data_IF_419732112666
#
_entry.id   IF_419732112666
#
_cell.length_a   1.000
_cell.length_b   1.000
_cell.length_c   1.000
_cell.angle_alpha   90.00
_cell.angle_beta   90.00
_cell.angle_gamma   90.00
#
_symmetry.space_group_name_H-M   'P 1'
#
loop_
_entity.id
_entity.type
_entity.pdbx_description
1 polymer ?
#
# COMPACT_ATOMS: atom_id res chain seq x y z
N UNK A 1 0.23 -7.65 9.87
CA UNK A 1 1.44 -6.86 9.46
C UNK A 1 2.23 -7.43 10.70
N UNK A 2 2.16 -7.00 11.96
CA UNK A 2 3.01 -7.45 13.21
C UNK A 2 3.51 -9.37 12.90
N UNK A 3 2.58 -10.24 12.79
CA UNK A 3 2.65 -11.19 12.55
C UNK A 3 3.91 -11.51 11.65
N UNK A 4 3.86 -10.66 10.51
CA UNK A 4 4.91 -10.50 9.61
C UNK A 4 6.11 -10.41 10.05
N UNK A 5 6.57 -9.28 10.60
CA UNK A 5 7.43 -8.94 10.95
C UNK A 5 8.19 -9.59 12.39
N UNK A 6 7.60 -10.60 13.11
CA UNK A 6 7.97 -11.57 13.59
C UNK A 6 8.57 -12.97 12.90
N UNK A 7 8.04 -13.19 11.89
CA UNK A 7 7.98 -14.43 11.06
C UNK A 7 9.15 -14.05 10.55
N UNK A 8 9.61 -12.67 9.94
CA UNK A 8 10.54 -12.32 9.39
C UNK A 8 11.65 -12.15 10.43
N UNK A 9 11.72 -12.06 11.31
CA UNK A 9 12.67 -11.58 12.50
C UNK A 9 12.90 -13.13 12.74
N UNK A 10 12.55 -14.06 13.24
CA UNK A 10 12.57 -15.56 13.62
C UNK A 10 13.13 -16.05 12.85
N UNK A 11 12.62 -16.46 10.95
CA UNK A 11 13.15 -17.16 9.95
C UNK A 11 14.02 -16.68 9.07
N UNK A 12 14.17 -15.24 9.20
CA UNK A 12 15.03 -14.48 8.27
C UNK A 12 14.59 -14.78 6.50
N UNK A 13 13.15 -14.76 6.69
CA UNK A 13 12.98 -15.18 5.02
C UNK A 13 12.61 -13.72 4.49
N UNK A 14 12.83 -13.39 3.33
CA UNK A 14 12.74 -12.12 3.18
C UNK A 14 10.50 -12.04 2.83
N UNK A 15 10.41 -13.15 1.89
CA UNK A 15 9.10 -13.01 1.63
C UNK A 15 7.87 -12.53 3.04
N UNK A 16 8.94 -12.82 4.10
CA UNK A 16 7.77 -12.03 5.48
C UNK A 16 7.35 -10.28 5.32
N UNK A 17 9.01 -10.17 4.74
CA UNK A 17 9.11 -8.49 4.53
C UNK A 17 8.34 -8.22 3.57
N UNK A 18 8.17 -8.42 2.62
CA UNK A 18 7.32 -8.71 1.56
C UNK A 18 5.77 -8.45 1.78
N UNK A 19 5.36 -9.48 2.58
CA UNK A 19 3.34 -9.47 3.20
C UNK A 19 3.52 -8.39 3.87
N UNK A 20 4.63 -7.99 4.93
CA UNK A 20 4.69 -7.09 5.72
C UNK A 20 4.60 -5.44 4.76
N UNK A 21 5.17 -5.17 4.07
CA UNK A 21 5.08 -4.42 2.80
C UNK A 21 3.92 -3.87 2.31
N UNK A 22 3.33 -5.31 2.11
CA UNK A 22 2.45 -5.04 0.81
C UNK A 22 0.84 -5.06 1.98
N UNK A 23 1.00 -5.06 2.88
CA UNK A 23 -0.39 -4.42 4.02
C UNK A 23 -0.28 -2.72 4.63
N UNK A 24 1.54 -2.70 4.87
CA UNK A 24 1.52 -1.52 5.25
C UNK A 24 1.83 -0.14 3.88
N UNK A 25 1.91 -0.48 3.02
CA UNK A 25 2.02 0.39 1.62
C UNK A 25 0.17 0.25 0.95
N UNK A 26 -0.21 -0.76 1.40
CA UNK A 26 -1.90 -0.76 0.91
C UNK A 26 -2.75 -0.66 1.61
N UNK A 27 -2.86 -1.95 2.17
CA UNK A 27 -4.00 -1.74 3.53
C UNK A 27 -4.31 -0.83 4.47
N UNK A 28 -3.27 -0.87 4.95
CA UNK A 28 -3.37 0.07 6.11
C UNK A 28 -3.36 1.62 5.95
N UNK A 29 -3.00 2.07 5.36
CA UNK A 29 -3.52 3.51 4.75
C UNK A 29 -4.48 3.70 4.46
N UNK A 30 -5.15 2.74 2.88
CA UNK A 30 -6.13 2.78 2.75
C UNK A 30 -7.60 2.60 3.75
N UNK A 31 -7.72 1.83 4.40
CA UNK A 31 -8.64 2.09 5.67
C UNK A 31 -8.82 3.37 6.67
N UNK A 32 -7.72 4.26 6.54
CA UNK A 32 -7.87 5.35 7.57
C UNK A 32 -8.03 6.63 6.12
N UNK A 33 -8.66 7.72 7.43
CA UNK A 33 -8.97 8.99 6.48
C UNK A 33 -6.91 9.74 6.50
N UNK A 34 -6.61 10.55 5.87
CA UNK A 34 -5.81 11.10 5.52
C UNK A 34 -4.93 11.82 6.83
N UNK A 35 -5.80 11.97 7.08
CA UNK A 35 -5.67 12.82 9.06
C UNK A 35 -5.59 11.93 10.02
N UNK A 36 -6.19 10.55 9.62
CA UNK A 36 -6.12 9.19 10.56
C UNK A 36 -7.20 9.88 11.68
N UNK A 37 -8.11 10.28 11.47
CA UNK A 37 -9.64 10.58 12.78
C UNK A 37 -9.87 9.33 12.59
N UNK A 38 -10.02 8.55 11.07
CA UNK A 38 -11.61 8.31 10.81
C UNK A 38 -10.97 6.91 10.57
N UNK A 39 -11.55 5.60 10.77
CA UNK A 39 -11.21 4.48 9.54
C UNK A 39 -12.50 3.60 9.38
N UNK A 40 -12.32 2.75 8.42
CA UNK A 40 -12.94 1.42 8.30
C UNK A 40 -13.11 0.51 9.44
N UNK A 41 -14.34 -0.32 9.63
CA UNK A 41 -14.63 -1.37 10.22
C UNK A 41 -14.32 -2.77 9.04
N UNK A 42 -15.27 -2.78 8.21
CA UNK A 42 -14.75 -3.62 6.97
C UNK A 42 -14.21 -3.11 5.48
N UNK A 43 -13.23 -2.87 5.23
CA UNK A 43 -12.26 -2.60 3.99
C UNK A 43 -12.74 -3.78 2.92
N UNK A 44 -13.20 -3.15 2.02
CA UNK A 44 -13.09 -3.42 0.23
C UNK A 44 -12.18 -3.62 -0.67
N UNK A 45 -11.83 -5.01 -1.53
CA UNK A 45 -10.82 -4.58 -2.33
C UNK A 45 -11.53 -4.05 -3.12
N UNK A 46 -12.97 -3.96 -3.69
CA UNK A 46 -13.05 -2.34 -4.49
C UNK A 46 -14.49 -2.71 -3.55
N UNK A 47 -14.22 -1.40 -3.47
CA UNK A 47 -15.12 -0.10 -2.63
C UNK A 47 -15.50 1.33 -2.95
N UNK A 48 -16.72 1.12 -3.92
CA UNK A 48 -16.81 2.40 -5.14
C UNK A 48 -17.71 3.23 -3.82
N UNK A 49 -17.86 3.02 -3.05
CA UNK A 49 -19.31 3.56 -1.78
C UNK A 49 -19.00 3.10 -0.35
N UNK A 50 -19.10 4.19 0.48
CA UNK A 50 -19.16 4.16 1.78
C UNK A 50 -20.16 4.42 2.49
N UNK A 51 -21.49 4.12 2.68
CA UNK A 51 -22.39 4.11 2.96
C UNK A 51 -23.17 3.18 4.24
N UNK A 52 -23.80 3.93 4.99
CA UNK A 52 -24.76 2.79 6.01
C UNK A 52 -25.30 2.23 5.09
N UNK A 53 -25.36 0.58 5.41
CA UNK A 53 -25.86 -0.38 4.52
C UNK A 53 -27.20 -0.83 5.54
N UNK A 54 -28.36 -0.31 4.44
CA UNK A 54 -29.58 -1.36 5.12
C UNK A 54 -29.45 -2.41 5.66
N UNK A 55 -30.19 -2.93 6.99
CA UNK A 55 -29.83 -4.27 7.43
C UNK A 55 -30.12 -5.47 6.79
N UNK A 56 -31.00 -5.43 5.99
CA UNK A 56 -31.26 -6.42 5.08
C UNK A 56 -30.13 -6.94 3.75
N UNK A 57 -29.22 -6.00 3.63
CA UNK A 57 -28.12 -5.81 2.66
C UNK A 57 -26.70 -6.06 3.30
N UNK A 58 -27.17 -6.66 4.81
CA UNK A 58 -25.04 -6.42 5.05
C UNK A 58 -24.88 -7.48 4.81
N UNK A 59 -23.42 -7.05 3.86
CA UNK A 59 -22.36 -8.46 3.21
C UNK A 59 -21.71 -9.24 4.65
N UNK A 60 -21.35 -8.24 5.80
CA UNK A 60 -20.33 -8.31 6.79
C UNK A 60 -20.90 -9.73 7.46
N UNK A 61 -21.15 -10.61 7.26
CA UNK A 61 -21.50 -11.58 8.25
C UNK A 61 -22.44 -11.40 9.55
N UNK A 62 -21.08 -11.32 10.69
CA UNK A 62 -21.57 -10.93 11.90
C UNK A 62 -21.50 -8.88 11.89
N UNK A 63 -21.18 -8.33 11.34
CA UNK A 63 -20.96 -6.85 11.55
C UNK A 63 -21.67 -6.18 10.80
N UNK A 64 -22.37 -5.22 11.29
CA UNK A 64 -24.04 -4.45 10.96
C UNK A 64 -23.36 -3.49 10.40
N UNK A 65 -24.33 -2.71 9.51
CA UNK A 65 -24.69 -1.45 8.58
C UNK A 65 -23.27 -0.40 8.57
N UNK A 66 -22.74 -0.15 9.67
CA UNK A 66 -22.27 0.81 10.22
C UNK A 66 -20.95 0.44 9.82
N UNK A 67 -20.21 -0.65 9.96
CA UNK A 67 -19.21 -1.46 9.59
C UNK A 67 -18.12 -0.55 7.94
N UNK A 68 -19.42 0.12 7.17
CA UNK A 68 -19.28 0.54 5.79
C UNK A 68 -18.53 1.71 5.79
N UNK A 69 -18.99 2.65 7.00
CA UNK A 69 -18.72 3.72 7.39
C UNK A 69 -17.13 4.10 7.52
N UNK A 70 -16.59 5.20 7.62
CA UNK A 70 -15.66 5.77 8.04
C UNK A 70 -16.23 6.55 9.27
N UNK A 71 -15.45 6.00 10.74
CA UNK A 71 -15.84 6.93 11.67
C UNK A 71 -14.48 6.46 12.59
N UNK A 72 -14.42 7.45 13.81
CA UNK A 72 -13.48 7.20 14.37
C UNK A 72 -13.48 5.77 15.94
N UNK A 73 -14.94 5.06 15.73
CA UNK A 73 -15.72 3.93 15.71
C UNK A 73 -16.76 4.11 15.48
N UNK A 74 -16.49 2.94 13.80
CA UNK A 74 -17.82 2.84 13.23
C UNK A 74 -17.36 1.52 13.76
N UNK A 75 -18.63 0.32 14.24
CA UNK A 75 -19.08 -1.03 15.24
C UNK A 75 -18.34 -1.05 16.56
N UNK A 76 -17.06 -1.42 16.17
CA UNK A 76 -16.25 -2.06 17.64
C UNK A 76 -15.23 -1.29 17.59
N UNK A 77 -14.67 -0.64 19.22
CA UNK A 77 -13.86 0.00 19.23
C UNK A 77 -12.32 -0.84 19.17
N UNK A 78 -12.58 -2.32 18.71
CA UNK A 78 -10.86 -2.60 18.32
C UNK A 78 -10.01 -2.27 17.83
N UNK A 79 -10.35 -1.70 16.32
CA UNK A 79 -10.04 -1.29 15.22
C UNK A 79 -9.27 0.43 15.77
N UNK A 80 -9.92 1.15 16.73
CA UNK A 80 -10.19 2.37 17.05
C UNK A 80 -8.33 2.24 18.15
N UNK A 81 -8.99 1.07 18.42
CA UNK A 81 -7.74 1.35 19.86
C UNK A 81 -5.90 0.47 19.39
N UNK A 82 -6.66 -0.28 18.28
CA UNK A 82 -5.65 -1.03 17.41
C UNK A 82 -4.32 -0.41 16.00
N UNK A 83 -5.42 0.26 15.44
CA UNK A 83 -5.30 0.87 13.65
C UNK A 83 -3.34 1.60 13.96
N UNK A 84 -3.49 2.77 15.03
CA UNK A 84 -2.47 3.67 15.06
C UNK A 84 -0.91 2.80 15.76
N UNK A 85 -1.01 1.30 16.01
CA UNK A 85 -0.31 0.82 16.40
C UNK A 85 0.81 0.44 15.11
N UNK A 86 0.15 0.28 14.00
CA UNK A 86 0.63 -0.68 12.74
C UNK A 86 1.56 0.06 12.20
N UNK A 87 1.71 1.60 11.86
CA UNK A 87 3.13 2.45 11.58
C UNK A 87 4.09 2.34 12.96
N UNK A 88 4.08 2.64 13.70
CA UNK A 88 5.11 2.32 15.08
C UNK A 88 5.95 0.82 14.99
N UNK A 89 4.76 -0.14 15.06
CA UNK A 89 5.55 -1.31 14.45
C UNK A 89 5.90 -1.35 13.44
N UNK A 90 5.64 -1.05 12.08
CA UNK A 90 6.62 -0.92 11.04
C UNK A 90 8.01 -0.46 11.22
N UNK A 91 8.20 0.46 11.94
CA UNK A 91 9.04 1.48 12.04
C UNK A 91 10.01 0.85 12.97
N UNK A 92 10.31 0.26 13.98
CA UNK A 92 10.74 -0.39 15.28
C UNK A 92 11.31 -1.36 14.09
N UNK A 93 10.64 -2.40 13.73
CA UNK A 93 11.39 -3.58 12.80
C UNK A 93 12.05 -3.04 11.22
N UNK A 94 12.48 -1.65 10.92
CA UNK A 94 12.89 -1.73 9.34
C UNK A 94 14.44 -1.96 9.57
N UNK A 95 15.05 -2.13 10.51
CA UNK A 95 16.42 -2.86 11.13
C UNK A 95 16.37 -3.68 11.73
N UNK A 96 16.86 -4.78 11.51
CA UNK A 96 17.46 -5.87 12.98
C UNK A 96 18.44 -6.50 12.83
N UNK A 97 18.96 -6.82 13.81
CA UNK A 97 20.32 -8.12 13.90
C UNK A 97 20.74 -8.89 12.92
N UNK A 98 21.65 -9.26 12.37
CA UNK A 98 21.74 -10.40 11.37
C UNK A 98 23.09 -10.56 11.19
N UNK A 99 23.56 -11.87 11.71
CA UNK A 99 24.70 -12.18 11.97
C UNK A 99 25.74 -11.88 12.58
N UNK A 100 26.52 -11.38 12.17
CA UNK A 100 27.60 -10.27 13.12
C UNK A 100 27.14 -8.80 13.16
N UNK A 101 26.57 -8.00 12.10
CA UNK A 101 26.03 -7.07 12.13
C UNK A 101 24.61 -6.64 11.98
N UNK A 102 24.03 -5.91 11.08
CA UNK A 102 22.54 -5.46 10.80
C UNK A 102 22.22 -5.76 9.62
N UNK A 103 20.80 -5.96 9.42
CA UNK A 103 19.92 -6.06 8.06
C UNK A 103 18.99 -4.74 8.25
N UNK A 104 18.84 -4.29 6.78
CA UNK A 104 17.93 -3.45 6.63
C UNK A 104 16.77 -4.52 6.05
N UNK A 105 15.23 -4.82 7.08
CA UNK A 105 14.57 -5.85 6.62
C UNK A 105 13.37 -4.91 6.46
N UNK A 106 12.72 -4.14 6.46
CA UNK A 106 11.68 -3.34 5.92
C UNK A 106 11.71 -2.06 5.80
N UNK A 107 12.00 -1.73 4.21
CA UNK A 107 12.57 -0.54 3.44
C UNK A 107 11.77 0.32 3.94
N UNK A 108 11.93 1.32 4.07
CA UNK A 108 11.14 3.00 4.67
C UNK A 108 12.44 3.86 5.27
N UNK A 109 12.24 5.06 4.99
CA UNK A 109 13.35 6.32 5.46
C UNK A 109 13.70 6.45 6.89
N UNK A 110 14.89 5.97 7.67
CA UNK A 110 14.82 5.65 8.82
C UNK A 110 16.44 5.22 9.29
N UNK A 111 16.58 5.70 10.80
CA UNK A 111 18.05 5.63 10.92
C UNK A 111 18.18 4.76 12.24
N UNK A 112 19.33 3.88 12.56
CA UNK A 112 19.41 2.73 13.45
C UNK A 112 20.76 3.00 13.79
N UNK A 113 21.10 3.18 15.25
CA UNK A 113 22.07 3.36 15.46
C UNK A 113 22.53 2.13 17.15
N UNK A 114 23.43 1.04 16.95
CA UNK A 114 23.70 0.42 17.68
C UNK A 114 25.55 -0.07 18.17
N UNK A 115 25.91 -1.14 18.49
CA UNK A 115 27.07 -1.41 18.77
C UNK A 115 27.39 -2.53 18.22
N UNK A 116 28.25 -2.93 17.64
CA UNK A 116 28.88 -3.73 16.56
C UNK A 116 30.33 -3.94 17.19
N UNK A 117 30.55 -5.07 18.50
CA UNK A 117 31.78 -5.24 18.86
C UNK A 117 32.55 -4.37 19.66
N UNK A 118 33.20 -3.12 19.39
CA UNK A 118 33.69 -2.18 20.17
C UNK A 118 33.33 -0.78 19.31
N UNK A 119 32.72 -0.94 17.93
CA UNK A 119 31.92 0.18 17.31
C UNK A 119 31.06 0.57 17.39
N UNK A 120 31.14 1.57 17.85
CA UNK A 120 29.74 2.53 17.33
C UNK A 120 29.12 2.72 16.03
N UNK A 121 27.95 1.93 15.80
CA UNK A 121 27.54 2.01 14.22
C UNK A 121 26.10 2.72 14.43
N UNK A 122 25.86 4.08 13.08
CA UNK A 122 24.84 4.20 12.82
C UNK A 122 24.71 4.05 11.29
N UNK A 123 23.28 3.35 10.97
CA UNK A 123 22.54 2.79 9.77
C UNK A 123 21.58 3.91 9.51
N UNK A 124 22.04 5.02 8.15
CA UNK A 124 20.64 5.83 8.01
C UNK A 124 20.51 5.27 6.39
N UNK A 125 19.43 5.30 6.12
CA UNK A 125 18.38 4.63 4.97
C UNK A 125 17.83 6.08 4.91
N UNK A 126 18.23 6.44 3.05
CA UNK A 126 17.77 7.84 2.70
C UNK A 126 17.19 7.11 1.62
N UNK A 127 15.58 7.24 1.21
CA UNK A 127 14.53 6.57 0.46
C UNK A 127 13.50 6.93 -0.15
N UNK A 128 12.83 7.26 -1.21
CA UNK A 128 11.43 7.14 -1.25
C UNK A 128 10.65 6.28 -1.53
N UNK A 129 11.09 5.08 -1.35
CA UNK A 129 10.81 3.66 -1.42
C UNK A 129 9.46 3.49 -0.74
N UNK A 130 8.60 2.62 -1.29
CA UNK A 130 8.08 2.40 -2.52
C UNK A 130 7.86 2.90 -3.69
N UNK A 131 7.65 4.39 -3.45
CA UNK A 131 7.28 5.04 -4.90
C UNK A 131 8.38 5.83 -5.38
N UNK A 132 9.27 5.06 -5.35
CA UNK A 132 11.15 5.24 -5.89
C UNK A 132 11.84 4.22 -5.99
N UNK A 133 12.66 3.94 -6.85
CA UNK A 133 13.24 2.87 -6.83
C UNK A 133 14.89 2.88 -6.11
N UNK A 134 15.49 4.05 -5.67
CA UNK A 134 16.53 3.94 -4.95
C UNK A 134 16.79 3.92 -3.82
N UNK A 135 17.76 3.30 -3.37
CA UNK A 135 17.98 3.58 -1.53
C UNK A 135 19.32 3.57 -1.60
N UNK A 136 19.70 4.93 -0.87
CA UNK A 136 21.10 5.16 0.20
C UNK A 136 21.00 4.67 1.42
N UNK A 137 22.00 3.71 1.29
CA UNK A 137 22.68 3.59 3.16
C UNK A 137 23.79 4.34 3.30
N UNK A 138 23.52 5.22 3.77
CA UNK A 138 24.75 6.09 4.46
C UNK A 138 25.35 5.24 6.03
N UNK A 139 26.48 4.10 6.08
CA UNK A 139 27.17 3.70 7.21
C UNK A 139 28.16 4.84 7.69
N UNK A 140 27.64 4.99 9.36
CA UNK A 140 28.98 5.62 10.32
C UNK A 140 29.53 4.96 11.24
N UNK A 141 30.65 5.12 11.35
CA UNK A 141 31.47 4.31 12.56
C UNK A 141 32.33 5.03 13.15
N UNK A 142 32.48 5.31 14.32
CA UNK A 142 33.35 5.94 15.13
C UNK A 142 34.71 5.55 15.01
N UNK A 143 34.52 4.26 14.56
CA UNK A 143 36.39 3.29 14.47
C UNK A 143 35.99 2.10 13.61
N UNK A 144 37.37 1.62 13.29
CA UNK A 144 37.50 0.71 12.53
C UNK A 144 36.56 -0.51 12.79
N UNK A 145 35.60 -1.21 12.10
CA UNK A 145 34.80 -2.64 12.22
C UNK A 145 34.62 -3.57 11.02
N UNK A 146 34.66 -4.31 11.09
CA UNK A 146 34.37 -5.39 10.16
C UNK A 146 33.03 -6.12 10.08
N UNK A 147 31.98 -5.90 9.83
CA UNK A 147 30.64 -6.31 9.45
C UNK A 147 29.67 -6.40 8.83
N UNK A 148 29.08 -7.15 8.25
CA UNK A 148 27.71 -7.56 7.28
C UNK A 148 26.31 -6.66 7.65
N UNK A 149 26.42 -6.15 6.37
CA UNK A 149 24.91 -5.44 6.45
C UNK A 149 24.00 -5.97 5.21
N UNK A 150 22.99 -6.77 5.97
CA UNK A 150 22.24 -7.17 4.98
C UNK A 150 20.99 -6.72 4.46
N UNK A 151 20.75 -6.66 3.52
CA UNK A 151 19.80 -5.92 2.66
C UNK A 151 19.00 -6.96 1.88
N UNK A 152 17.38 -6.51 2.54
CA UNK A 152 16.42 -7.14 1.58
C UNK A 152 16.27 -6.90 0.47
N UNK A 153 15.82 -7.89 -1.03
CA UNK A 153 15.59 -7.16 -2.22
C UNK A 153 14.39 -7.94 -2.15
N UNK A 154 13.14 -6.84 -2.26
CA UNK A 154 11.86 -7.15 -2.58
C UNK A 154 11.46 -7.97 -3.34
N UNK A 155 10.68 -9.39 -3.15
CA UNK A 155 10.62 -10.32 -4.49
C UNK A 155 9.47 -9.90 -5.49
N UNK A 156 9.09 -8.46 -5.20
CA UNK A 156 7.88 -7.75 -6.22
C UNK A 156 8.61 -7.09 -7.04
N UNK A 157 10.21 -6.71 -7.16
CA UNK A 157 10.71 -6.05 -7.77
C UNK A 157 11.33 -7.24 -8.96
N UNK A 158 11.67 -6.50 -10.32
CA UNK A 158 12.07 -7.36 -11.31
C UNK A 158 13.44 -7.49 -10.96
N UNK A 159 14.13 -6.70 -10.67
CA UNK A 159 15.93 -6.55 -10.74
C UNK A 159 16.07 -5.69 -9.64
N UNK A 160 17.42 -6.17 -9.45
CA UNK A 160 17.97 -5.40 -7.77
C UNK A 160 19.99 -5.34 -8.48
N UNK A 161 20.09 -4.13 -8.29
CA UNK A 161 21.63 -3.53 -8.05
C UNK A 161 21.93 -3.20 -7.11
N UNK A 162 23.22 -4.15 -5.90
CA UNK A 162 23.83 -3.00 -5.07
C UNK A 162 25.33 -2.83 -5.18
N UNK A 163 25.63 -1.91 -5.59
CA UNK A 163 27.09 -1.10 -5.60
C UNK A 163 27.67 -1.99 -6.83
N UNK A 164 26.43 -2.14 -7.71
CA UNK A 164 26.99 -2.77 -8.94
C UNK A 164 27.18 -3.96 -9.46
N UNK A 165 26.67 -4.98 -7.81
CA UNK A 165 26.59 -6.60 -8.16
C UNK A 165 25.01 -6.56 -8.22
N UNK A 166 24.81 -7.44 -9.65
CA UNK A 166 23.27 -8.35 -9.34
C UNK A 166 22.65 -8.53 -8.12
N UNK A 167 21.96 -8.24 -7.60
CA UNK A 167 20.89 -8.89 -6.37
C UNK A 167 19.91 -9.93 -6.89
N UNK A 168 19.41 -10.67 -6.10
CA UNK A 168 18.52 -11.57 -6.62
C UNK A 168 17.24 -10.88 -5.79
N UNK A 169 15.68 -10.91 -6.41
CA UNK A 169 14.52 -10.51 -5.61
C UNK A 169 14.26 -11.63 -4.80
N UNK A 170 13.90 -11.39 -3.94
CA UNK A 170 12.96 -12.22 -2.81
C UNK A 170 13.92 -12.84 -1.76
N UNK A 171 15.21 -12.69 -1.76
CA UNK A 171 16.73 -12.44 -1.02
C UNK A 171 16.61 -11.69 -0.16
N UNK A 172 18.24 -11.73 0.48
CA UNK A 172 18.77 -10.89 1.27
C UNK A 172 20.09 -10.90 0.38
N UNK A 173 20.41 -9.84 -0.18
CA UNK A 173 21.81 -9.21 -0.23
C UNK A 173 22.68 -9.20 0.91
N UNK A 174 24.03 -9.47 0.68
CA UNK A 174 24.94 -9.10 2.16
C UNK A 174 26.31 -8.52 1.74
N UNK A 175 26.39 -7.30 2.45
CA UNK A 175 27.61 -6.63 2.66
C UNK A 175 28.47 -6.69 3.09
N UNK A 176 29.57 -7.16 3.14
CA UNK A 176 30.15 -7.41 4.04
C UNK A 176 31.99 -6.57 3.85
N UNK A 177 32.15 -5.79 4.45
CA UNK A 177 33.04 -4.89 4.46
C UNK A 177 33.56 -4.53 5.66
N UNK A 178 35.06 -3.62 5.41
CA UNK A 178 35.56 -3.06 6.58
C UNK A 178 35.05 -1.74 6.61
N UNK A 179 34.65 -1.51 7.80
CA UNK A 179 33.85 -0.01 7.60
C UNK A 179 35.00 0.70 8.53
N UNK A 180 34.75 2.37 8.28
CA UNK A 180 35.63 3.18 8.66
C UNK A 180 34.95 4.73 8.32
N UNK A 181 35.05 5.36 9.36
CA UNK A 181 34.20 6.61 8.97
C UNK A 181 33.04 6.61 8.39
N UNK A 182 32.56 7.34 7.15
CA UNK A 182 31.49 7.19 6.87
C UNK A 182 31.41 6.94 5.55
N UNK A 183 30.56 5.96 5.10
CA UNK A 183 30.63 5.06 3.84
C UNK A 183 29.55 4.53 3.45
N UNK A 184 29.04 4.87 1.51
CA UNK A 184 27.52 4.31 1.11
C UNK A 184 27.64 2.78 0.76
N UNK A 185 26.54 2.30 0.40
CA UNK A 185 25.72 1.51 -0.15
C UNK A 185 24.49 1.99 -0.81
N UNK A 186 25.05 1.87 -2.32
CA UNK A 186 23.68 2.33 -3.16
C UNK A 186 23.06 1.46 -3.80
N UNK A 187 21.61 1.08 -3.27
CA UNK A 187 21.13 0.37 -4.51
C UNK A 187 19.70 0.64 -5.00
N UNK A 188 19.60 0.01 -6.51
CA UNK A 188 18.68 0.81 -7.02
C UNK A 188 18.04 -0.66 -7.36
N UNK A 189 16.17 -1.09 -7.96
CA UNK A 189 15.16 -1.64 -8.21
C UNK A 189 14.58 -1.64 -9.58
N UNK A 190 14.53 -2.42 -10.17
CA UNK A 190 13.82 -2.38 -11.47
C UNK A 190 12.20 -2.59 -10.99
N UNK A 191 11.38 -1.76 -11.49
CA UNK A 191 10.14 -2.56 -10.80
C UNK A 191 9.47 -1.97 -12.23
N UNK A 192 8.56 -3.44 -12.67
CA UNK A 192 7.74 -3.01 -14.16
C UNK A 192 5.99 -3.12 -13.35
N UNK A 193 5.21 -2.83 -14.25
CA UNK A 193 4.07 -2.32 -14.17
C UNK A 193 3.48 -3.68 -14.78
N UNK A 194 2.71 -4.46 -14.21
CA UNK A 194 1.66 -5.78 -14.59
C UNK A 194 0.36 -5.77 -14.03
N UNK A 195 -0.59 -6.77 -14.63
CA UNK A 195 -1.95 -6.79 -14.52
C UNK A 195 -1.07 -8.43 -14.11
N UNK A 196 -1.63 -8.66 -12.66
CA UNK A 196 -2.12 -9.63 -12.14
C UNK A 196 -3.31 -10.12 -12.05
N UNK A 197 -3.70 -11.85 -12.53
CA UNK A 197 -5.14 -12.20 -12.22
C UNK A 197 -5.47 -12.67 -10.88
N UNK A 198 -6.38 -12.18 -10.96
CA UNK A 198 -7.75 -12.80 -9.23
C UNK A 198 -8.44 -13.55 -10.30
N UNK A 199 -9.21 -14.30 -8.49
CA UNK A 199 -10.25 -14.91 -8.67
C UNK A 199 -11.31 -14.11 -9.82
N UNK A 200 -12.41 -15.19 -10.31
CA UNK A 200 -13.25 -14.74 -11.12
C UNK A 200 -13.19 -14.03 -12.59
N UNK A 201 -11.83 -13.88 -13.16
CA UNK A 201 -11.03 -13.71 -14.55
C UNK A 201 -11.31 -12.29 -14.05
N UNK A 202 -11.06 -11.63 -13.13
CA UNK A 202 -10.57 -10.40 -13.26
C UNK A 202 -8.79 -10.12 -13.03
N UNK A 203 -8.65 -9.30 -12.63
CA UNK A 203 -7.01 -8.44 -12.81
C UNK A 203 -6.80 -7.26 -11.86
N UNK A 204 -5.89 -7.02 -11.17
CA UNK A 204 -5.64 -6.45 -10.49
C UNK A 204 -3.92 -5.81 -11.35
N UNK A 205 -3.87 -3.97 -10.99
CA UNK A 205 -2.41 -3.53 -11.55
C UNK A 205 -1.44 -3.23 -10.00
N UNK A 206 -0.26 -3.87 -10.41
CA UNK A 206 1.14 -3.83 -9.55
C UNK A 206 2.08 -2.95 -10.24
N UNK A 207 2.93 -2.75 -9.34
CA UNK A 207 4.00 -1.86 -9.49
C UNK A 207 5.43 -2.30 -8.38
N UNK A 208 6.21 -2.97 -8.16
CA UNK A 208 6.84 -2.74 -6.67
C UNK A 208 5.98 -4.30 -5.89
N UNK A 209 5.68 -3.21 -4.83
CA UNK A 209 4.85 -3.68 -3.71
C UNK A 209 3.68 -2.65 -3.81
N UNK A 210 3.26 -2.27 -4.54
CA UNK A 210 2.22 -1.13 -4.66
C UNK A 210 1.03 -1.72 -5.53
N UNK A 211 -0.14 -1.82 -5.24
CA UNK A 211 -1.17 -2.32 -5.36
C UNK A 211 -1.97 -0.91 -5.90
N UNK A 212 -2.30 -0.67 -7.19
CA UNK A 212 -3.20 0.41 -7.39
C UNK A 212 -4.70 0.49 -8.16
N UNK A 213 -5.51 1.35 -7.89
CA UNK A 213 -6.76 1.48 -7.75
C UNK A 213 -6.95 2.35 -9.24
N UNK A 214 -8.17 2.45 -9.62
CA UNK A 214 -9.18 3.63 -9.63
C UNK A 214 -9.36 4.47 -9.10
N UNK A 215 -8.82 5.78 -9.70
CA UNK A 215 -8.78 7.42 -8.56
C UNK A 215 -10.28 7.77 -9.09
N UNK A 216 -11.11 7.39 -7.76
CA UNK A 216 -12.60 7.86 -7.82
C UNK A 216 -12.66 9.34 -7.16
N UNK A 217 -13.17 9.87 -7.77
CA UNK A 217 -13.60 11.56 -7.14
C UNK A 217 -14.47 11.34 -6.12
N UNK A 218 -14.46 12.07 -4.74
CA UNK A 218 -15.15 11.50 -3.14
C UNK A 218 -15.62 12.79 -3.04
N UNK A 219 -17.35 12.29 -2.34
CA UNK A 219 -18.43 13.28 -1.90
C UNK A 219 -18.10 12.94 -0.34
N UNK A 220 -17.47 13.69 0.80
CA UNK A 220 -17.68 13.47 2.25
C UNK A 220 -18.61 13.96 2.51
N UNK A 221 -19.69 13.19 3.41
CA UNK A 221 -21.11 13.65 4.21
C UNK A 221 -20.74 13.47 5.76
N UNK A 222 -20.48 14.39 6.52
CA UNK A 222 -20.06 13.99 8.11
C UNK A 222 -21.59 13.92 8.50
N UNK A 223 -21.97 12.75 9.13
CA UNK A 223 -22.74 12.07 10.40
C UNK A 223 -22.77 12.34 11.18
N UNK A 224 -23.10 13.91 11.79
CA UNK A 224 -23.17 14.22 13.77
C UNK A 224 -24.43 13.58 14.58
N UNK A 225 -24.43 12.74 15.24
CA UNK A 225 -25.35 12.83 16.53
C UNK A 225 -25.08 12.18 17.31
N UNK A 226 -25.93 11.72 18.56
CA UNK A 226 -25.77 11.40 20.11
C UNK A 226 -26.05 9.72 19.82
N UNK A 227 -25.53 8.97 20.60
CA UNK A 227 -25.85 7.42 20.87
C UNK A 227 -24.82 7.29 22.02
N UNK A 228 -25.85 6.40 23.14
CA UNK A 228 -25.58 5.94 24.07
C UNK A 228 -24.78 6.86 24.99
N UNK A 229 -25.47 8.16 25.19
CA UNK A 229 -24.97 9.47 25.70
C UNK A 229 -23.38 9.67 25.31
N UNK A 230 -22.49 9.60 23.96
CA UNK A 230 -21.92 10.05 23.64
C UNK A 230 -22.13 10.77 22.45
N UNK A 231 -21.85 12.37 21.87
CA UNK A 231 -21.73 12.81 20.95
C UNK A 231 -20.95 12.53 20.07
N UNK A 232 -21.24 12.46 18.96
CA UNK A 232 -20.29 12.29 17.64
C UNK A 232 -20.35 13.54 17.29
N UNK A 233 -19.52 14.29 16.67
CA UNK A 233 -19.24 15.54 15.88
C UNK A 233 -18.03 15.28 15.34
N UNK A 234 -17.41 16.41 14.15
CA UNK A 234 -15.92 16.38 14.14
C UNK A 234 -15.07 16.89 14.85
N UNK A 235 -13.85 16.40 15.00
CA UNK A 235 -13.89 15.49 13.70
C UNK A 235 -14.15 13.96 13.85
N UNK A 236 -14.44 13.54 14.98
CA UNK A 236 -15.06 12.30 15.24
C UNK A 236 -16.15 11.77 15.33
N UNK A 237 -17.08 12.56 14.15
CA UNK A 237 -18.20 11.86 13.91
C UNK A 237 -17.45 10.64 12.80
N UNK A 238 -19.04 10.12 12.06
CA UNK A 238 -18.80 9.06 10.75
C UNK A 238 -18.99 9.97 9.53
N UNK A 239 -18.64 8.98 8.65
CA UNK A 239 -18.75 9.69 7.67
C UNK A 239 -19.49 8.65 6.35
N UNK A 240 -20.12 9.18 5.57
CA UNK A 240 -20.26 8.91 4.39
C UNK A 240 -19.29 9.14 3.25
N UNK A 241 -19.13 8.37 2.17
CA UNK A 241 -18.16 9.11 1.13
C UNK A 241 -18.94 8.27 -0.46
N UNK A 242 -19.55 9.12 -0.86
CA UNK A 242 -20.03 8.69 -2.67
C UNK A 242 -19.45 8.88 -3.70
N UNK A 243 -19.27 8.50 -4.89
CA UNK A 243 -18.67 8.43 -5.68
C UNK A 243 -18.74 9.41 -6.44
N UNK A 244 -18.30 10.51 -7.41
CA UNK A 244 -18.43 11.70 -7.89
C UNK A 244 -18.02 11.48 -9.47
N UNK A 245 -17.19 10.13 -9.64
CA UNK A 245 -17.01 10.09 -11.35
C UNK A 245 -17.12 8.48 -11.31
N UNK A 246 -16.89 7.94 -12.55
CA UNK A 246 -17.09 6.49 -12.80
C UNK A 246 -16.39 5.89 -12.22
N UNK A 247 -16.51 4.46 -11.86
CA UNK A 247 -15.48 3.66 -11.49
C UNK A 247 -16.07 2.24 -12.42
N UNK A 248 -16.56 2.04 -12.40
CA UNK A 248 -17.45 0.80 -13.49
C UNK A 248 -16.38 0.33 -15.06
N UNK A 249 -15.50 -0.16 -14.63
CA UNK A 249 -14.35 0.07 -15.84
C UNK A 249 -13.92 -1.54 -16.51
N UNK A 250 -13.27 -1.98 -17.27
CA UNK A 250 -12.71 -2.90 -17.52
C UNK A 250 -11.32 -2.56 -18.32
N UNK A 251 -10.41 -3.14 -18.04
CA UNK A 251 -9.11 -2.92 -19.14
C UNK A 251 -9.09 -2.90 -20.48
N UNK A 252 -8.98 -2.64 -21.41
CA UNK A 252 -8.61 -2.41 -22.45
C UNK A 252 -7.25 -2.72 -23.31
N UNK A 253 -6.40 -2.19 -22.42
CA UNK A 253 -5.06 -2.75 -22.54
C UNK A 253 -4.60 -2.90 -21.75
N UNK A 254 -2.85 -3.85 -21.45
CA UNK A 254 -1.99 -3.99 -20.58
C UNK A 254 -0.64 -3.02 -19.88
N UNK A 255 -0.90 -2.17 -20.89
CA UNK A 255 0.32 -1.20 -21.21
C UNK A 255 -0.25 0.22 -20.09
N UNK A 256 0.75 0.99 -19.02
CA UNK A 256 0.69 1.74 -18.67
C UNK A 256 1.92 2.61 -18.54
N UNK A 257 1.46 4.19 -18.17
CA UNK A 257 2.11 5.19 -18.51
C UNK A 257 2.37 5.40 -16.58
N UNK A 258 3.58 5.52 -16.04
CA UNK A 258 3.93 5.73 -14.65
C UNK A 258 4.30 7.49 -14.72
N UNK A 259 3.82 8.10 -13.81
CA UNK A 259 4.05 9.43 -13.29
C UNK A 259 4.53 9.43 -12.16
N UNK A 260 5.89 9.59 -11.89
CA UNK A 260 5.77 10.36 -10.91
C UNK A 260 5.72 12.14 -10.75
N UNK A 261 5.71 12.45 -9.22
CA UNK A 261 5.15 13.52 -8.65
C UNK A 261 6.05 14.17 -7.65
N UNK A 262 6.52 15.20 -7.67
CA UNK A 262 7.42 15.36 -6.16
C UNK A 262 7.00 16.78 -5.66
N UNK A 263 7.98 16.73 -4.30
CA UNK A 263 7.09 17.50 -3.60
C UNK A 263 5.49 17.55 -2.59
N UNK A 264 5.53 16.18 -2.33
CA UNK A 264 4.40 15.84 -1.65
C UNK A 264 4.61 15.71 -0.40
N UNK A 265 3.37 16.19 1.00
CA UNK A 265 3.63 16.50 2.19
C UNK A 265 3.34 15.04 2.82
N UNK A 266 2.26 14.57 2.67
CA UNK A 266 2.25 12.99 2.81
C UNK A 266 2.18 12.08 1.76
N UNK A 267 2.67 10.84 2.44
CA UNK A 267 3.02 9.63 1.09
C UNK A 267 1.48 8.94 0.55
N UNK A 268 0.54 9.23 1.50
CA UNK A 268 -0.87 8.20 0.82
C UNK A 268 -1.74 9.23 0.66
N UNK A 269 -1.47 10.22 0.09
CA UNK A 269 -2.65 11.08 -0.44
C UNK A 269 -3.77 11.21 -1.74
N UNK A 270 -4.81 11.17 -1.56
CA UNK A 270 -5.73 10.65 -2.56
C UNK A 270 -5.59 12.12 -3.75
N UNK A 271 -5.58 13.05 -3.16
CA UNK A 271 -5.48 14.31 -4.28
C UNK A 271 -3.66 14.34 -4.56
N UNK A 272 -2.76 14.21 -3.99
CA UNK A 272 -1.29 14.41 -4.93
C UNK A 272 -0.70 12.88 -4.17
N UNK A 273 -0.87 12.32 -4.71
CA UNK A 273 -0.29 10.67 -4.33
C UNK A 273 1.39 11.07 -5.30
N UNK A 274 2.40 10.05 -4.65
CA UNK A 274 3.93 10.75 -5.03
C UNK A 274 3.97 9.64 -6.38
N UNK A 275 3.21 9.40 -7.07
CA UNK A 275 3.26 8.50 -7.86
C UNK A 275 1.63 7.71 -8.26
N UNK A 276 1.72 8.27 -9.75
CA UNK A 276 -0.10 7.87 -10.44
C UNK A 276 0.70 6.58 -11.51
N UNK A 277 -0.27 5.54 -12.26
CA UNK A 277 -0.54 5.18 -13.28
C UNK A 277 -1.66 5.95 -14.72
N UNK A 278 -1.45 6.08 -15.90
CA UNK A 278 -2.64 6.12 -16.52
C UNK A 278 -2.50 5.00 -17.39
N UNK A 279 -3.55 4.44 -17.66
CA UNK A 279 -4.25 3.07 -18.21
C UNK A 279 -5.25 3.45 -18.97
N UNK A 280 -5.69 2.19 -20.37
CA UNK A 280 -6.24 2.71 -21.03
C UNK A 280 -7.58 1.34 -20.66
N UNK A 281 -9.19 1.93 -20.71
CA UNK A 281 -10.35 1.25 -19.84
C UNK A 281 -11.35 1.10 -21.16
N UNK A 282 -12.55 0.69 -21.34
CA UNK A 282 -13.73 1.25 -21.16
C UNK A 282 -14.61 1.35 -19.91
N UNK A 283 -15.64 1.98 -20.04
CA UNK A 283 -16.46 1.44 -18.84
C UNK A 283 -17.59 0.34 -19.19
N UNK A 284 -18.04 -0.56 -18.55
CA UNK A 284 -19.23 -1.84 -18.80
C UNK A 284 -20.04 -1.55 -17.49
N UNK A 285 -21.13 -2.61 -17.89
CA UNK A 285 -22.12 -2.68 -17.21
C UNK A 285 -21.56 -3.45 -15.84
N UNK A 286 -21.61 -2.80 -14.60
CA UNK A 286 -21.42 -3.07 -13.12
C UNK A 286 -22.51 -2.80 -11.77
N UNK A 287 -23.19 -3.61 -11.56
CA UNK A 287 -24.32 -3.28 -10.95
C UNK A 287 -23.80 -2.83 -9.82
N UNK A 288 -24.60 -2.22 -9.02
CA UNK A 288 -25.10 -1.22 -7.78
C UNK A 288 -25.46 -1.26 -7.41
N UNK A 289 -25.58 -1.69 -5.90
CA UNK A 289 -26.83 -1.93 -4.55
C UNK A 289 -26.76 -1.24 -3.01
N UNK A 290 -27.39 -0.88 -3.08
CA UNK A 290 -27.16 -0.66 -1.40
C UNK A 290 -25.83 0.41 -1.35
N UNK A 291 -25.14 0.88 -1.84
CA UNK A 291 -23.56 1.21 -1.73
C UNK A 291 -22.92 0.00 -2.06
N UNK A 292 -22.83 -1.03 -2.41
CA UNK A 292 -22.02 -2.43 -2.80
C UNK A 292 -21.82 -2.09 -4.28
N UNK A 293 -20.78 -2.28 -5.50
CA UNK A 293 -20.86 -3.23 -6.55
C UNK A 293 -20.80 -4.59 -6.59
N UNK A 294 -21.44 -5.03 -7.61
CA UNK A 294 -21.42 -6.62 -7.31
C UNK A 294 -20.09 -7.28 -7.52
N UNK A 295 -19.68 -8.29 -6.78
CA UNK A 295 -18.75 -8.98 -7.18
C UNK A 295 -17.88 -9.13 -8.26
N UNK A 296 -18.39 -9.58 -9.31
CA UNK A 296 -18.19 -9.31 -11.08
C UNK A 296 -19.12 -8.56 -11.72
N UNK A 297 -19.09 -8.12 -12.59
CA UNK A 297 -19.58 -7.03 -13.38
C UNK A 297 -20.88 -8.02 -14.06
N UNK A 298 -21.92 -7.15 -14.29
CA UNK A 298 -23.06 -7.90 -14.98
C UNK A 298 -22.97 -8.09 -16.24
N UNK A 299 -21.91 -7.11 -16.96
CA UNK A 299 -21.64 -7.72 -18.36
C UNK A 299 -20.23 -6.75 -18.67
N UNK A 300 -19.94 -7.39 -19.52
CA UNK A 300 -18.37 -7.14 -20.05
C UNK A 300 -18.41 -6.71 -21.45
N UNK A 301 -20.03 -5.91 -21.65
CA UNK A 301 -19.49 -5.03 -23.29
C UNK A 301 -19.27 -3.96 -22.97
N UNK A 302 -18.18 -3.62 -23.54
CA UNK A 302 -17.62 -2.00 -23.70
C UNK A 302 -19.63 -0.90 -23.75
N UNK A 303 -19.44 -0.10 -23.03
CA UNK A 303 -20.56 0.94 -23.14
C UNK A 303 -19.35 2.24 -23.47
N UNK A 304 -18.52 2.85 -23.80
CA UNK A 304 -17.53 3.43 -24.32
C UNK A 304 -16.49 2.92 -25.05
N UNK A 305 -15.61 4.20 -25.97
CA UNK A 305 -14.36 4.15 -26.20
C UNK A 305 -13.81 3.78 -25.53
N UNK A 306 -12.33 3.21 -26.22
CA UNK A 306 -11.72 3.49 -24.96
C UNK A 306 -10.92 4.45 -24.73
N UNK A 307 -10.86 5.05 -23.34
CA UNK A 307 -10.02 5.84 -22.71
C UNK A 307 -9.02 5.83 -21.63
N UNK A 308 -8.59 6.92 -21.37
CA UNK A 308 -7.26 6.76 -20.16
C UNK A 308 -7.52 7.64 -19.00
N UNK A 309 -7.32 6.27 -18.30
CA UNK A 309 -8.06 6.28 -16.73
C UNK A 309 -6.67 6.30 -15.49
N UNK A 310 -6.65 7.34 -14.75
CA UNK A 310 -6.19 7.54 -13.70
C UNK A 310 -6.12 6.08 -13.12
N UNK A 311 -4.90 5.46 -12.74
CA UNK A 311 -4.98 4.85 -11.14
C UNK A 311 -3.99 5.62 -9.93
N UNK A 312 -4.19 5.30 -8.52
CA UNK A 312 -3.05 5.43 -8.10
C UNK A 312 -3.16 4.38 -6.83
N UNK A 313 -2.07 4.62 -6.13
CA UNK A 313 -1.95 3.10 -4.96
C UNK A 313 -2.95 3.16 -4.21
N UNK A 314 -3.58 1.78 -4.03
CA UNK A 314 -4.40 1.25 -3.15
C UNK A 314 -4.37 2.33 -1.64
N UNK A 315 -3.37 2.55 -1.17
CA UNK A 315 -2.97 3.16 -0.05
C UNK A 315 -3.51 4.51 0.22
N UNK A 316 -3.62 5.09 -1.13
CA UNK A 316 -3.83 6.57 -1.06
C UNK A 316 -5.61 6.26 -1.26
N UNK A 317 -6.00 5.51 -1.43
CA UNK A 317 -7.64 5.48 -2.11
C UNK A 317 -8.81 5.68 -0.63
N UNK A 318 -9.54 6.12 -0.53
CA UNK A 318 -10.85 6.24 0.18
C UNK A 318 -11.80 5.06 -0.58
N UNK A 319 -12.26 5.81 -1.78
CA UNK A 319 -12.96 4.73 -2.74
C UNK A 319 -11.71 4.31 -3.63
N UNK A 320 -12.20 2.77 -4.45
CA UNK A 320 -11.29 2.02 -5.23
C UNK A 320 -12.07 1.29 -5.98
N UNK A 321 -11.89 1.16 -6.93
CA UNK A 321 -12.03 -0.16 -8.04
C UNK A 321 -10.47 -0.28 -8.45
N UNK A 322 -10.63 -1.64 -8.02
CA UNK A 322 -9.03 -2.60 -8.18
C UNK A 322 -8.74 -3.40 -8.54
N UNK A 323 -10.21 -4.83 -8.82
CA UNK A 323 -10.35 -5.82 -9.30
C UNK A 323 -11.49 -5.73 -10.26
N UNK A 324 -10.94 -5.64 -11.76
CA UNK A 324 -11.64 -5.85 -12.89
C UNK A 324 -11.57 -6.48 -14.18
N UNK A 325 -12.21 -6.61 -15.14
CA UNK A 325 -11.96 -7.34 -15.88
C UNK A 325 -10.96 -7.12 -16.61
N UNK A 326 -10.78 -7.50 -17.70
CA UNK A 326 -9.47 -7.27 -18.79
C UNK A 326 -10.76 -8.38 -20.49
N UNK A 327 -11.01 -6.96 -21.06
CA UNK A 327 -11.22 -7.27 -22.18
C UNK A 327 -10.87 -6.51 -23.25
N UNK A 328 -9.83 -8.07 -24.70
CA UNK A 328 -9.27 -7.84 -25.27
C UNK A 328 -10.12 -7.07 -26.48
N UNK A 329 -9.42 -5.81 -26.90
CA UNK A 329 -10.46 -5.05 -27.70
C UNK A 329 -10.16 -6.05 -28.80
N UNK A 330 -11.39 -6.60 -29.35
CA UNK A 330 -11.29 -7.14 -31.05
C UNK A 330 -10.57 -5.95 -32.08
N UNK A 331 -9.64 -6.61 -32.29
CA UNK A 331 -9.53 -5.47 -33.31
C UNK A 331 -10.21 -5.25 -34.39
N UNK A 332 -10.71 -4.44 -35.24
CA UNK A 332 -11.37 -4.16 -36.27
C UNK A 332 -10.93 -5.03 -37.21
N UNK A 333 -11.79 -5.72 -37.78
CA UNK A 333 -11.62 -6.56 -38.93
C UNK A 333 -12.08 -5.62 -40.48
#
# INVERSE_FOLDING_TARGET
MYSYEQLLSITGEAQWGDLAEALAFNALPATLSPDMWSHQYDQQTNQVCCTRLPEDHVVFATNPGDSHLFGLEPNFGCCTANFNQGWPKLALSTFMGWKEGLASVILAPSVVSCQIGEAHVTCRLETDYPFRDTLTYTVTTDRHARFSLGIRIPGAVTSAVVDGAQAQPGAFFTVERDWSGTQQVQVSFTMETKLERRPNDLYCVKRGPLLYAVAIQEEWTRLEYTQNGVERKYPYCDYEIRPLSPWNYAFADDSFTVEEQEGWDAPFSTERPPISLTGTFVQIDWGFDNGLCHEVPDSRVPLTPPQQVRLIPYGCTNLRMTEMPWIQAESPT
#
